data_IF_992649256847
#
_entry.id   IF_992649256847
#
_cell.length_a   1.000
_cell.length_b   1.000
_cell.length_c   1.000
_cell.angle_alpha   90.00
_cell.angle_beta   90.00
_cell.angle_gamma   90.00
#
_symmetry.space_group_name_H-M   'P 1'
#
loop_
_entity.id
_entity.type
_entity.pdbx_description
1 polymer ?
#
# COMPACT_ATOMS: atom_id res chain seq x y z
N UNK A 1 -33.59 17.61 -10.67
CA UNK A 1 -32.49 17.53 -10.24
C UNK A 1 -32.16 18.04 -9.10
N UNK A 2 -31.83 17.36 -7.68
CA UNK A 2 -31.25 17.41 -6.71
C UNK A 2 -31.02 18.21 -5.93
N UNK A 3 -31.45 19.76 -5.63
CA UNK A 3 -30.99 21.04 -5.03
C UNK A 3 -30.55 20.82 -4.00
N UNK A 4 -30.91 20.30 -2.90
CA UNK A 4 -30.08 19.82 -1.40
C UNK A 4 -28.76 19.34 -1.39
N UNK A 5 -29.21 17.82 -2.93
CA UNK A 5 -27.56 17.68 -2.48
C UNK A 5 -26.72 18.54 -3.43
N UNK A 6 -26.87 19.29 -4.23
CA UNK A 6 -25.37 20.02 -4.61
C UNK A 6 -25.36 21.18 -3.75
N UNK A 7 -26.09 21.88 -3.03
CA UNK A 7 -26.32 22.83 -1.47
C UNK A 7 -24.91 21.84 -0.72
N UNK A 8 -25.16 20.74 -0.52
CA UNK A 8 -24.70 20.11 0.86
C UNK A 8 -22.78 19.77 -0.06
N UNK A 9 -22.97 19.31 -1.10
CA UNK A 9 -21.74 18.47 -1.85
C UNK A 9 -20.62 19.83 -1.91
N UNK A 10 -21.30 21.13 -2.77
CA UNK A 10 -20.66 22.33 -2.98
C UNK A 10 -20.51 22.90 -1.22
N UNK A 11 -21.17 23.03 -0.73
CA UNK A 11 -20.24 23.20 0.52
C UNK A 11 -19.44 22.94 1.54
N UNK A 12 -19.52 21.14 1.06
CA UNK A 12 -18.74 20.50 1.73
C UNK A 12 -17.19 20.99 1.01
N UNK A 13 -17.07 21.06 0.06
CA UNK A 13 -15.98 21.35 -1.22
C UNK A 13 -15.08 22.75 -0.64
N UNK A 14 -16.32 23.60 -0.74
CA UNK A 14 -15.69 24.53 -0.12
C UNK A 14 -15.44 24.55 1.28
N UNK A 15 -15.87 23.81 2.60
CA UNK A 15 -15.25 23.70 3.81
C UNK A 15 -13.98 23.04 3.63
N UNK A 16 -13.68 22.17 2.89
CA UNK A 16 -12.46 21.31 2.57
C UNK A 16 -11.49 22.45 1.72
N UNK A 17 -11.99 22.91 1.05
CA UNK A 17 -11.06 24.17 0.27
C UNK A 17 -10.32 25.03 1.49
N UNK A 18 -11.17 25.37 3.06
CA UNK A 18 -10.24 26.18 4.02
C UNK A 18 -10.00 25.30 4.64
N UNK A 19 -9.33 23.90 4.79
CA UNK A 19 -9.27 23.34 5.63
C UNK A 19 -9.90 22.82 6.60
N UNK A 20 -11.67 22.80 6.58
CA UNK A 20 -12.32 22.74 7.50
C UNK A 20 -13.17 21.09 7.47
N UNK A 21 -12.32 19.97 7.92
CA UNK A 21 -12.50 19.10 7.05
C UNK A 21 -13.58 18.16 8.08
N UNK A 22 -13.49 18.65 9.52
CA UNK A 22 -14.81 18.18 9.95
C UNK A 22 -16.20 18.75 9.49
N UNK A 23 -16.58 19.72 9.37
CA UNK A 23 -17.31 20.75 8.69
C UNK A 23 -17.07 19.94 6.74
N UNK A 24 -16.55 19.72 6.50
CA UNK A 24 -16.75 19.41 5.08
C UNK A 24 -17.41 17.61 5.01
N UNK A 25 -16.84 16.92 6.10
CA UNK A 25 -16.99 15.44 6.60
C UNK A 25 -18.68 15.73 6.73
N UNK A 26 -19.23 16.40 7.81
CA UNK A 26 -20.53 16.30 7.98
C UNK A 26 -21.42 16.99 6.86
N UNK A 27 -20.89 17.86 5.87
CA UNK A 27 -21.52 18.24 4.54
C UNK A 27 -21.72 17.00 3.96
N UNK A 28 -20.72 16.25 3.25
CA UNK A 28 -20.37 15.55 2.43
C UNK A 28 -21.45 14.05 3.19
N UNK A 29 -21.36 13.64 4.41
CA UNK A 29 -22.43 12.95 4.67
C UNK A 29 -24.03 12.95 4.65
N UNK A 30 -24.11 14.50 4.54
CA UNK A 30 -25.12 14.94 4.09
C UNK A 30 -25.79 14.58 2.53
N UNK A 31 -24.29 15.10 2.00
CA UNK A 31 -24.57 14.91 0.04
C UNK A 31 -25.10 13.04 -0.08
N UNK A 32 -24.07 12.33 0.48
CA UNK A 32 -24.19 11.29 0.46
C UNK A 32 -25.87 9.97 0.73
N UNK A 33 -26.42 11.18 2.40
CA UNK A 33 -27.47 10.24 2.25
C UNK A 33 -28.70 11.05 1.50
N UNK A 34 -28.26 11.77 0.53
CA UNK A 34 -29.28 12.53 -0.50
C UNK A 34 -29.42 11.58 -1.76
N UNK A 35 -27.91 11.25 -2.10
CA UNK A 35 -27.67 10.57 -2.85
C UNK A 35 -26.47 9.25 -2.88
N UNK A 36 -27.02 8.22 -2.28
CA UNK A 36 -26.02 6.80 -1.88
C UNK A 36 -25.24 6.34 -3.41
N UNK A 37 -25.82 6.54 -4.52
CA UNK A 37 -25.21 6.23 -5.62
C UNK A 37 -24.17 7.15 -5.71
N UNK A 38 -23.95 8.25 -5.53
CA UNK A 38 -22.68 9.28 -5.97
C UNK A 38 -21.90 8.74 -5.41
N UNK A 39 -20.35 8.64 -6.35
CA UNK A 39 -19.45 7.64 -5.52
C UNK A 39 -18.47 8.97 -5.32
N UNK A 40 -18.30 10.15 -5.79
CA UNK A 40 -17.71 10.99 -5.63
C UNK A 40 -17.96 11.80 -3.62
N UNK A 41 -19.34 11.49 -3.42
CA UNK A 41 -19.26 11.49 -1.86
C UNK A 41 -18.64 10.98 -1.01
N UNK A 42 -18.91 9.64 -1.05
CA UNK A 42 -18.08 8.22 -0.66
C UNK A 42 -16.60 8.78 -0.86
N UNK A 43 -16.00 9.46 -1.60
CA UNK A 43 -14.60 9.28 -1.72
C UNK A 43 -14.36 10.04 -1.18
N UNK A 44 -15.21 11.55 -1.40
CA UNK A 44 -14.25 12.33 -0.20
C UNK A 44 -14.65 12.09 1.16
N UNK A 45 -15.59 11.38 1.82
CA UNK A 45 -16.02 10.62 3.11
C UNK A 45 -14.46 9.60 3.41
N UNK A 46 -14.08 8.89 2.39
CA UNK A 46 -13.25 7.68 2.46
C UNK A 46 -11.71 8.66 2.69
N UNK A 47 -11.18 9.91 1.89
CA UNK A 47 -10.30 10.51 1.64
C UNK A 47 -10.03 11.53 3.11
N UNK A 48 -10.95 12.20 3.46
CA UNK A 48 -11.26 12.89 4.74
C UNK A 48 -10.71 12.23 5.95
N UNK A 49 -11.89 10.90 5.79
CA UNK A 49 -11.25 10.03 7.24
C UNK A 49 -9.66 9.92 6.87
N UNK A 50 -9.37 9.11 6.18
CA UNK A 50 -7.81 8.91 5.76
C UNK A 50 -6.78 9.89 6.32
N UNK A 51 -7.21 10.96 5.76
CA UNK A 51 -5.56 12.08 5.91
C UNK A 51 -6.12 12.10 7.34
N UNK A 52 -7.36 12.10 8.21
CA UNK A 52 -7.51 12.14 9.49
C UNK A 52 -7.47 11.11 10.99
N UNK A 53 -6.38 10.26 9.98
CA UNK A 53 -6.13 9.21 10.33
C UNK A 53 -7.02 8.09 10.95
N UNK A 54 -8.27 8.46 10.85
CA UNK A 54 -9.38 7.68 11.10
C UNK A 54 -9.54 6.43 10.15
N UNK A 55 -8.86 5.21 10.35
CA UNK A 55 -8.45 4.66 9.42
C UNK A 55 -9.63 3.53 9.25
N UNK A 56 -9.76 3.02 10.28
CA UNK A 56 -11.18 2.07 10.57
C UNK A 56 -12.45 2.54 9.62
N UNK A 57 -12.42 3.97 9.94
CA UNK A 57 -14.04 4.80 9.34
C UNK A 57 -13.36 4.92 7.65
N UNK A 58 -12.14 5.08 7.05
CA UNK A 58 -11.85 5.27 5.96
C UNK A 58 -12.11 4.04 5.48
N UNK A 59 -11.74 2.90 6.05
CA UNK A 59 -11.66 1.49 5.56
C UNK A 59 -13.59 0.87 5.27
N UNK A 60 -14.83 1.56 6.10
CA UNK A 60 -15.73 1.33 5.67
C UNK A 60 -16.04 2.27 4.75
N UNK A 61 -15.77 3.58 4.48
CA UNK A 61 -16.11 4.28 3.33
C UNK A 61 -15.68 4.14 2.02
N UNK A 62 -14.70 2.87 2.14
CA UNK A 62 -13.70 2.95 0.93
C UNK A 62 -14.85 1.42 0.64
N UNK A 63 -15.26 0.75 1.17
CA UNK A 63 -16.09 -0.39 1.47
C UNK A 63 -17.58 -0.06 -0.10
N UNK A 64 -17.75 1.48 0.85
CA UNK A 64 -19.10 2.14 -0.09
C UNK A 64 -18.75 2.10 -1.44
N UNK A 65 -17.24 2.92 -1.83
CA UNK A 65 -17.01 3.31 -2.82
C UNK A 65 -16.74 2.54 -3.70
N UNK A 66 -16.25 0.87 -3.74
CA UNK A 66 -15.82 -0.25 -4.26
C UNK A 66 -17.05 -0.98 -4.18
N UNK A 67 -19.04 -0.56 -3.58
CA UNK A 67 -19.94 -1.02 -3.77
C UNK A 67 -20.59 -0.15 -5.23
N UNK A 68 -19.72 0.78 -5.43
CA UNK A 68 -20.57 1.39 -6.53
C UNK A 68 -19.12 1.46 -7.36
N UNK A 69 -17.73 1.57 -7.44
CA UNK A 69 -17.24 1.18 -8.45
C UNK A 69 -16.14 0.14 -7.85
N UNK A 70 -16.64 -1.53 -8.33
CA UNK A 70 -16.21 -2.92 -8.06
C UNK A 70 -14.68 -3.15 -8.81
N UNK A 71 -14.17 -2.16 -9.94
CA UNK A 71 -13.32 -2.87 -11.17
C UNK A 71 -12.25 -1.93 -10.90
N UNK A 72 -12.50 -0.95 -9.64
CA UNK A 72 -11.35 0.06 -9.70
C UNK A 72 -10.22 -0.37 -8.78
N UNK A 73 -8.86 -0.42 -9.61
CA UNK A 73 -8.22 -1.16 -9.23
C UNK A 73 -7.44 -0.75 -7.74
N UNK A 74 -7.14 0.99 -8.62
CA UNK A 74 -6.75 2.17 -7.26
C UNK A 74 -7.27 2.67 -5.81
N UNK A 75 -8.88 1.93 -5.97
CA UNK A 75 -9.77 2.14 -5.16
C UNK A 75 -9.26 0.94 -3.86
N UNK A 76 -9.20 -0.44 -4.58
CA UNK A 76 -8.60 -1.16 -3.87
C UNK A 76 -7.45 -1.34 -3.19
N UNK A 77 -7.02 -0.74 -3.87
CA UNK A 77 -5.27 -0.51 -3.25
C UNK A 77 -5.16 0.70 -2.04
N UNK A 78 -6.22 1.83 -2.44
CA UNK A 78 -6.76 2.38 -1.52
C UNK A 78 -7.11 1.95 0.23
N UNK A 79 -7.80 0.67 -0.46
CA UNK A 79 -8.84 0.18 0.86
C UNK A 79 -7.62 -0.64 1.28
N UNK A 80 -6.91 -1.03 0.95
CA UNK A 80 -5.48 -2.32 1.61
C UNK A 80 -4.44 -1.24 2.26
N UNK A 81 -4.73 -0.45 1.77
CA UNK A 81 -3.75 0.62 2.52
C UNK A 81 -3.97 1.03 3.92
N UNK A 82 -5.74 1.58 3.92
CA UNK A 82 -5.77 2.07 5.66
C UNK A 82 -6.68 0.73 5.98
N UNK A 83 -6.93 -0.46 5.81
CA UNK A 83 -6.65 -1.52 6.63
C UNK A 83 -5.69 -2.15 7.39
N UNK A 84 -4.50 -1.58 6.24
CA UNK A 84 -2.73 -1.93 6.82
C UNK A 84 -2.90 -1.28 8.42
N UNK A 85 -3.23 0.23 8.01
CA UNK A 85 -2.88 1.39 8.53
C UNK A 85 -3.34 1.44 9.99
N UNK A 86 -5.32 0.75 9.54
CA UNK A 86 -6.54 0.12 11.04
C UNK A 86 -5.42 -1.08 11.64
N UNK A 87 -4.48 -1.57 11.17
CA UNK A 87 -3.85 -2.70 12.03
C UNK A 87 -4.44 -3.92 11.44
N UNK A 88 -5.24 -4.27 10.29
CA UNK A 88 -5.99 -4.89 9.57
C UNK A 88 -5.17 -5.69 8.61
N UNK A 89 -4.16 -6.27 8.60
CA UNK A 89 -3.11 -6.90 7.76
C UNK A 89 -4.02 -8.07 6.35
N UNK A 90 -4.86 -8.73 7.15
CA UNK A 90 -5.36 -9.47 6.66
C UNK A 90 -6.92 -9.28 5.49
N UNK A 91 -7.37 -7.99 5.74
CA UNK A 91 -8.23 -7.06 5.26
C UNK A 91 -7.23 -6.34 3.65
N UNK A 92 -6.59 -5.83 4.64
CA UNK A 92 -5.68 -5.44 3.46
C UNK A 92 -5.00 -6.50 2.82
N UNK A 93 -4.43 -7.29 2.73
CA UNK A 93 -3.96 -8.52 2.14
C UNK A 93 -4.94 -8.52 1.05
N UNK A 94 -6.42 -9.31 1.28
CA UNK A 94 -7.40 -9.44 0.69
C UNK A 94 -7.41 -7.92 -0.43
N UNK A 95 -7.77 -6.76 -0.04
CA UNK A 95 -7.72 -5.81 -0.66
C UNK A 95 -6.48 -5.37 -1.76
N UNK A 96 -5.52 -5.34 -1.31
CA UNK A 96 -4.00 -5.16 -2.29
C UNK A 96 -4.54 -6.76 -3.53
N UNK A 97 -4.50 -7.84 -2.70
CA UNK A 97 -4.98 -9.15 -3.95
C UNK A 97 -5.93 -8.58 -5.29
N UNK A 98 -7.28 -7.79 -4.49
CA UNK A 98 -7.98 -7.19 -5.86
C UNK A 98 -7.24 -6.88 -6.49
N UNK A 99 -6.69 -5.53 -6.14
CA UNK A 99 -5.70 -4.92 -7.26
C UNK A 99 -5.14 -5.06 -8.15
N UNK A 100 -4.06 -5.85 -7.39
CA UNK A 100 -3.44 -6.53 -8.16
C UNK A 100 -3.87 -7.14 -9.54
N UNK A 101 -5.10 -8.21 -8.99
CA UNK A 101 -6.03 -8.73 -10.03
C UNK A 101 -6.52 -8.19 -11.07
N UNK A 102 -6.68 -6.83 -10.75
CA UNK A 102 -7.31 -5.68 -11.79
C UNK A 102 -6.78 -5.60 -12.85
N UNK A 103 -5.24 -4.89 -12.05
CA UNK A 103 -4.33 -3.84 -12.66
C UNK A 103 -3.11 -4.64 -11.70
N UNK A 104 -2.23 -6.07 -12.85
CA UNK A 104 -1.16 -6.58 -12.20
C UNK A 104 0.16 -5.68 -12.22
N UNK A 105 0.34 -4.69 -12.85
CA UNK A 105 1.01 -3.49 -12.91
C UNK A 105 1.35 -2.79 -11.78
N UNK A 106 -0.01 -2.59 -11.17
CA UNK A 106 0.11 -1.94 -9.64
C UNK A 106 1.25 -2.11 -9.45
N UNK A 107 2.40 -1.93 -9.08
CA UNK A 107 3.61 -2.20 -8.29
C UNK A 107 3.43 -2.08 -6.55
N UNK A 108 2.80 -0.77 -6.35
CA UNK A 108 2.69 -0.41 -4.91
C UNK A 108 1.60 -1.46 -3.93
N UNK A 109 0.61 -1.80 -4.62
CA UNK A 109 0.01 -2.53 -4.52
C UNK A 109 0.24 -4.34 -4.12
N UNK A 110 1.06 -4.83 -5.17
CA UNK A 110 2.78 -5.60 -4.31
C UNK A 110 2.76 -5.32 -3.29
N UNK A 111 3.62 -4.24 -3.66
CA UNK A 111 4.96 -4.17 -2.29
C UNK A 111 3.43 -3.44 -0.65
N UNK A 112 2.26 -3.04 -0.94
CA UNK A 112 1.54 -2.95 0.20
C UNK A 112 1.34 -4.49 0.35
N UNK A 113 1.11 -5.44 -0.23
CA UNK A 113 0.47 -6.78 -0.09
C UNK A 113 1.92 -7.63 0.53
N UNK A 114 3.01 -7.59 -0.17
CA UNK A 114 4.31 -8.13 0.92
C UNK A 114 4.66 -7.48 2.67
N UNK A 115 4.49 -6.24 2.79
CA UNK A 115 4.14 -5.58 3.71
C UNK A 115 3.23 -6.30 4.68
N UNK A 116 2.27 -6.26 4.29
CA UNK A 116 0.67 -7.08 5.25
C UNK A 116 1.39 -8.08 5.08
N UNK A 117 1.79 -9.07 4.47
CA UNK A 117 2.14 -10.71 4.72
C UNK A 117 3.28 -10.61 5.48
N UNK A 118 4.39 -9.58 5.33
CA UNK A 118 5.69 -9.60 6.98
C UNK A 118 4.74 -9.89 8.06
N UNK A 119 4.06 -8.52 7.90
CA UNK A 119 3.39 -8.13 9.39
C UNK A 119 2.86 -9.65 9.67
N UNK A 120 2.21 -10.69 9.08
CA UNK A 120 1.44 -11.71 9.74
C UNK A 120 2.66 -12.67 9.45
N UNK A 121 3.80 -12.68 9.30
CA UNK A 121 4.72 -13.79 9.62
C UNK A 121 4.75 -14.58 8.45
N UNK A 122 3.96 -14.43 7.38
CA UNK A 122 4.13 -14.76 5.77
C UNK A 122 5.17 -14.52 5.34
N UNK A 123 6.31 -14.59 6.09
CA UNK A 123 7.35 -14.57 5.18
C UNK A 123 7.85 -15.05 3.32
N UNK A 124 7.03 -16.24 3.00
CA UNK A 124 7.25 -16.91 1.89
C UNK A 124 6.11 -16.16 0.77
N UNK A 125 5.33 -16.03 1.28
CA UNK A 125 3.97 -15.08 0.67
C UNK A 125 4.63 -13.57 0.43
N UNK A 126 5.78 -12.88 1.49
CA UNK A 126 5.32 -11.84 1.08
C UNK A 126 7.06 -11.40 0.42
N UNK A 127 7.68 -12.47 0.25
CA UNK A 127 8.97 -12.42 -0.57
C UNK A 127 8.31 -12.79 -1.85
N UNK A 128 7.12 -13.05 -2.63
CA UNK A 128 6.55 -13.63 -3.87
C UNK A 128 6.00 -11.96 -4.44
N UNK A 129 5.08 -11.31 -3.39
CA UNK A 129 4.71 -9.98 -3.69
C UNK A 129 5.89 -9.32 -3.75
N UNK A 130 6.76 -9.31 -2.84
CA UNK A 130 7.94 -7.92 -3.06
C UNK A 130 9.05 -8.49 -4.33
N UNK A 131 8.79 -9.72 -4.77
CA UNK A 131 9.60 -10.06 -6.07
C UNK A 131 8.99 -9.37 -7.06
N UNK A 132 7.46 -9.57 -6.97
CA UNK A 132 6.69 -9.07 -7.91
C UNK A 132 6.58 -7.49 -8.23
N UNK A 133 6.62 -6.66 -6.92
CA UNK A 133 6.71 -5.40 -6.82
C UNK A 133 8.19 -4.77 -7.50
N UNK A 134 9.42 -5.96 -7.02
CA UNK A 134 11.04 -5.12 -7.73
C UNK A 134 11.01 -5.75 -8.58
N UNK A 135 10.48 -6.73 -9.77
CA UNK A 135 9.93 -6.82 -11.26
C UNK A 135 9.74 -5.30 -12.04
N UNK A 136 8.34 -4.86 -11.30
CA UNK A 136 7.74 -3.66 -11.68
C UNK A 136 8.52 -2.58 -11.76
N UNK A 137 9.00 -2.00 -10.62
CA UNK A 137 10.22 -1.32 -10.35
C UNK A 137 11.23 -1.58 -9.74
N UNK A 138 12.35 -1.83 -10.80
CA UNK A 138 13.53 -2.50 -10.65
C UNK A 138 14.85 -1.73 -9.58
N UNK A 139 14.08 -0.40 -9.35
CA UNK A 139 14.96 0.96 -8.69
C UNK A 139 14.33 1.34 -7.54
N UNK A 140 13.75 0.10 -6.91
CA UNK A 140 13.13 0.36 -5.68
C UNK A 140 14.03 -0.14 -4.69
N UNK A 141 14.92 0.36 -4.05
CA UNK A 141 16.07 0.20 -2.90
C UNK A 141 14.98 -1.05 -1.59
N UNK A 142 14.46 0.07 -1.14
CA UNK A 142 13.41 -0.29 0.03
C UNK A 142 12.79 -1.95 -0.05
N UNK A 143 12.16 -2.03 -1.37
CA UNK A 143 11.53 -3.33 -1.83
C UNK A 143 12.44 -4.61 -1.63
N UNK A 144 13.59 -4.21 -2.24
CA UNK A 144 14.77 -4.79 -2.57
C UNK A 144 15.19 -5.78 -1.13
N UNK A 145 15.36 -4.63 -0.46
CA UNK A 145 15.89 -5.19 0.92
C UNK A 145 14.98 -5.45 1.85
N UNK A 146 13.58 -5.54 1.49
CA UNK A 146 12.07 -6.28 2.08
C UNK A 146 12.12 -7.58 1.50
N UNK A 147 12.26 -7.95 0.65
CA UNK A 147 12.60 -9.31 -0.77
C UNK A 147 13.83 -9.97 -0.23
N UNK A 148 14.59 -9.62 0.34
CA UNK A 148 16.10 -10.08 1.17
C UNK A 148 15.79 -10.16 2.38
N UNK A 149 15.43 -9.48 3.22
CA UNK A 149 14.81 -9.94 4.71
C UNK A 149 13.28 -10.57 4.80
N UNK A 150 13.06 -11.13 3.60
CA UNK A 150 11.43 -11.84 3.56
C UNK A 150 12.25 -13.08 3.39
N UNK A 151 12.85 -13.39 2.42
CA UNK A 151 13.20 -14.52 1.77
C UNK A 151 14.54 -15.08 2.96
N UNK A 152 15.03 -14.66 3.82
CA UNK A 152 16.02 -15.09 4.57
C UNK A 152 15.26 -15.60 5.77
N UNK A 153 14.22 -14.85 5.92
CA UNK A 153 13.29 -15.09 7.21
C UNK A 153 12.38 -16.46 6.87
N UNK A 154 12.06 -16.47 5.40
CA UNK A 154 11.14 -17.76 4.48
C UNK A 154 12.67 -18.81 4.73
N UNK A 155 13.64 -18.75 4.89
CA UNK A 155 14.78 -19.85 4.82
C UNK A 155 15.04 -19.81 3.57
N UNK A 156 14.86 -19.28 2.18
CA UNK A 156 15.13 -19.44 1.46
C UNK A 156 16.77 -18.69 0.66
N UNK A 157 17.35 -18.94 1.23
CA UNK A 157 18.91 -18.23 0.80
C UNK A 157 19.49 -18.21 -0.18
N UNK A 158 18.92 -19.13 -1.77
CA UNK A 158 19.20 -19.19 -3.05
C UNK A 158 18.66 -17.72 -3.22
N UNK A 159 17.51 -17.14 -2.87
CA UNK A 159 16.99 -15.92 -3.19
C UNK A 159 17.51 -14.84 -2.63
N UNK A 160 17.95 -14.66 -1.57
CA UNK A 160 18.81 -13.96 -0.81
C UNK A 160 20.38 -13.52 -1.82
N UNK A 161 20.82 -14.32 -2.25
CA UNK A 161 22.09 -14.41 -2.77
C UNK A 161 21.57 -13.22 -4.30
N UNK A 162 20.43 -13.87 -4.86
CA UNK A 162 19.76 -13.21 -5.67
C UNK A 162 19.41 -11.87 -5.88
N UNK A 163 19.19 -11.52 -4.41
CA UNK A 163 18.52 -10.37 -4.06
C UNK A 163 19.31 -9.58 -4.15
N UNK A 164 21.07 -9.48 -3.52
CA UNK A 164 22.07 -8.86 -3.30
C UNK A 164 22.67 -9.02 -4.50
N UNK A 165 22.77 -9.71 -5.52
CA UNK A 165 23.54 -9.89 -6.87
C UNK A 165 22.84 -8.67 -7.63
N UNK A 166 21.33 -8.76 -7.62
CA UNK A 166 20.42 -7.14 -8.16
C UNK A 166 20.76 -6.12 -7.37
N UNK A 167 21.01 -6.22 -6.03
CA UNK A 167 21.39 -4.76 -5.45
C UNK A 167 22.53 -4.22 -5.98
N UNK A 168 23.80 -5.51 -5.94
CA UNK A 168 24.42 -4.50 -6.11
C UNK A 168 25.08 -3.23 -7.39
N UNK A 169 24.76 -4.25 -8.00
CA UNK A 169 24.76 -3.18 -9.33
C UNK A 169 23.95 -1.67 -9.15
N UNK A 170 22.97 -1.83 -8.40
CA UNK A 170 22.51 -0.01 -8.16
C UNK A 170 22.36 0.39 -6.86
N UNK A 171 22.75 -0.26 -5.65
CA UNK A 171 22.69 0.37 -4.40
C UNK A 171 23.65 -1.03 -3.48
N UNK A 172 24.97 -0.57 -3.60
CA UNK A 172 25.70 -1.68 -3.06
C UNK A 172 26.11 -0.85 -1.52
N UNK A 173 26.03 -0.02 -0.89
CA UNK A 173 25.48 0.24 0.61
C UNK A 173 24.51 -0.81 1.35
N UNK A 174 23.39 -0.40 0.52
CA UNK A 174 21.93 -1.33 0.85
C UNK A 174 22.17 -2.77 1.13
N UNK A 175 22.77 -3.09 -0.18
CA UNK A 175 23.25 -4.73 -0.15
C UNK A 175 24.20 -5.32 1.04
N UNK A 176 25.45 -4.25 1.24
CA UNK A 176 26.02 -4.86 2.52
C UNK A 176 25.31 -4.50 4.02
N UNK A 177 24.29 -3.65 3.97
CA UNK A 177 23.45 -3.29 4.98
C UNK A 177 22.85 -4.91 4.97
N UNK A 178 21.76 -5.11 3.99
CA UNK A 178 21.50 -6.28 4.00
C UNK A 178 22.22 -7.47 4.75
N UNK A 179 23.29 -7.81 4.28
CA UNK A 179 24.04 -8.87 3.94
C UNK A 179 24.43 -8.80 5.67
N UNK A 180 25.05 -8.18 6.49
CA UNK A 180 24.73 -7.75 8.05
C UNK A 180 23.59 -8.38 8.56
N UNK A 181 22.75 -7.56 8.62
CA UNK A 181 21.61 -7.52 9.02
C UNK A 181 20.84 -9.24 8.66
N UNK A 182 21.23 -9.73 7.72
CA UNK A 182 21.09 -11.20 7.42
C UNK A 182 21.96 -12.38 8.24
N UNK A 183 23.06 -11.69 8.74
CA UNK A 183 23.90 -12.45 9.47
C UNK A 183 24.89 -13.66 8.61
N UNK A 184 25.06 -12.86 7.34
CA UNK A 184 25.59 -13.75 6.40
C UNK A 184 26.67 -13.38 5.78
N UNK A 185 27.81 -12.93 6.66
CA UNK A 185 29.11 -11.87 5.88
C UNK A 185 30.20 -12.77 5.31
N UNK A 186 30.14 -14.11 6.35
CA UNK A 186 31.23 -15.01 5.58
C UNK A 186 30.94 -15.47 3.98
N UNK A 187 29.65 -15.60 3.52
CA UNK A 187 28.99 -16.58 2.42
C UNK A 187 28.28 -15.52 1.73
N UNK A 188 28.00 -14.01 1.43
CA UNK A 188 27.62 -12.86 1.02
C UNK A 188 28.22 -12.35 0.67
N UNK A 189 29.35 -11.58 1.87
CA UNK A 189 30.33 -10.75 1.71
C UNK A 189 31.57 -10.45 0.45
N UNK A 190 31.75 -12.02 0.18
CA UNK A 190 32.32 -12.06 -1.54
C UNK A 190 31.48 -11.09 -2.62
N UNK A 191 30.04 -11.08 -2.67
CA UNK A 191 29.35 -10.91 -3.63
C UNK A 191 29.64 -9.27 -3.80
N UNK A 192 29.89 -8.78 -2.04
CA UNK A 192 29.90 -7.11 -2.29
C UNK A 192 31.19 -6.67 -3.23
N UNK A 193 31.03 -5.20 -3.66
CA UNK A 193 31.76 -4.71 -4.10
C UNK A 193 32.85 -3.90 -2.89
N UNK A 194 34.66 -3.99 -3.43
CA UNK A 194 35.33 -2.88 -2.56
C UNK A 194 34.57 -1.44 -2.59
N UNK A 195 33.80 -1.24 -1.50
CA UNK A 195 33.47 0.12 -1.25
C UNK A 195 34.83 0.94 -0.63
N UNK A 196 34.77 1.79 -1.85
CA UNK A 196 36.12 3.11 -1.20
C UNK A 196 35.52 3.72 -0.39
N UNK A 197 36.65 3.94 0.50
CA UNK A 197 36.70 4.44 2.32
C UNK A 197 36.04 5.57 2.45
#
# INVERSE_FOLDING_TARGET
MNFEYWRHYARARLWRFFGRDEKAFAEYLIAHRLRPDDLSSAQHLACIAAERTRYALAAEWFVECLRLAPEDAEMHYNHGFVCEQAGDPRAAIAAFAEAVRRKPVLDRAWYGMGLAHARLGEHAAAAEAFARSVALQPMHGEAYYLWGMACHRAARPQQVEEVIGRLVDFDARLAARLVRDVGREEELGPLLPEMPF
#
